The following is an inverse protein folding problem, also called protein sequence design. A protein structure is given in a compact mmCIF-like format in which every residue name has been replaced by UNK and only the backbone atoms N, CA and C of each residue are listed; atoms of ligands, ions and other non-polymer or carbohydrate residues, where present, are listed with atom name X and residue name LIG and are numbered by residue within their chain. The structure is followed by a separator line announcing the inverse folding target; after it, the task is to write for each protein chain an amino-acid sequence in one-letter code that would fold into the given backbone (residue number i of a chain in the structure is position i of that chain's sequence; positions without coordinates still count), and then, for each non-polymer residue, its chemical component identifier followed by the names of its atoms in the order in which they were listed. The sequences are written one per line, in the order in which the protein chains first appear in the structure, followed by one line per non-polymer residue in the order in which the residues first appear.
data_IF_793347434144
#
_entry.id   IF_793347434144
#
_cell.length_a   1.000
_cell.length_b   1.000
_cell.length_c   1.000
_cell.angle_alpha   90.00
_cell.angle_beta   90.00
_cell.angle_gamma   90.00
#
_symmetry.space_group_name_H-M   'P 1'
#
loop_
_entity.id
_entity.type
_entity.pdbx_description
1 polymer ?
#
# COMPACT_ATOMS: atom_id res chain seq x y z
N UNK A 1 -21.14 -7.83 -72.89
CA UNK A 1 -20.11 -6.96 -73.94
C UNK A 1 -19.61 -5.59 -73.23
N UNK A 2 -18.61 -5.64 -73.27
CA UNK A 2 -16.77 -5.47 -73.56
C UNK A 2 -16.94 -4.16 -74.25
N UNK A 3 -16.36 -3.23 -73.38
CA UNK A 3 -14.79 -2.78 -73.57
C UNK A 3 -14.17 -1.33 -73.02
N UNK A 4 -13.32 -1.65 -72.01
CA UNK A 4 -13.12 -0.21 -71.91
C UNK A 4 -11.28 -0.13 -72.91
N UNK A 5 -10.42 0.70 -73.12
CA UNK A 5 -9.94 1.79 -71.75
C UNK A 5 -10.05 2.71 -72.44
N UNK A 6 -9.18 4.21 -72.29
CA UNK A 6 -8.07 4.75 -72.35
C UNK A 6 -7.55 5.79 -71.07
N UNK A 7 -6.63 5.72 -70.51
CA UNK A 7 -5.82 6.30 -69.49
C UNK A 7 -4.79 6.65 -69.91
N UNK A 8 -4.21 8.04 -70.00
CA UNK A 8 -2.94 8.37 -70.14
C UNK A 8 -3.06 10.13 -69.29
N UNK A 9 -1.85 11.03 -68.78
CA UNK A 9 -0.79 10.77 -68.73
C UNK A 9 -0.67 11.94 -66.98
N UNK A 10 0.59 11.11 -66.03
CA UNK A 10 1.77 12.21 -66.09
C UNK A 10 2.29 11.58 -64.17
N UNK A 11 3.45 11.49 -64.67
CA UNK A 11 4.27 11.46 -62.95
C UNK A 11 4.78 12.36 -62.59
N UNK A 12 5.41 12.37 -61.37
CA UNK A 12 5.84 12.03 -60.24
C UNK A 12 6.28 13.06 -59.29
N UNK A 13 5.66 13.08 -57.95
CA UNK A 13 6.48 13.90 -56.76
C UNK A 13 5.74 13.92 -55.57
N UNK A 14 6.52 12.99 -54.61
CA UNK A 14 6.07 13.56 -53.72
C UNK A 14 5.01 13.37 -52.45
N UNK A 15 5.30 12.37 -51.08
CA UNK A 15 4.32 11.59 -50.34
C UNK A 15 3.39 12.83 -49.14
N UNK A 16 2.10 12.87 -49.04
CA UNK A 16 1.63 13.61 -47.72
C UNK A 16 1.41 12.32 -46.71
N UNK A 17 2.01 11.69 -45.72
CA UNK A 17 1.80 11.23 -44.63
C UNK A 17 1.12 12.52 -44.36
N UNK A 18 -0.25 12.60 -44.22
CA UNK A 18 -0.97 13.69 -43.71
C UNK A 18 -2.15 12.79 -42.66
N UNK A 19 -1.83 12.56 -40.98
CA UNK A 19 -3.03 12.13 -40.78
C UNK A 19 -3.68 13.24 -39.38
N UNK A 20 -4.75 13.53 -39.95
CA UNK A 20 -5.50 14.91 -39.36
C UNK A 20 -6.44 14.40 -38.40
N UNK A 21 -5.70 15.16 -37.19
CA UNK A 21 -6.65 15.20 -36.08
C UNK A 21 -7.55 14.65 -35.39
N UNK A 22 -8.00 13.98 -34.22
CA UNK A 22 -9.05 14.72 -33.51
C UNK A 22 -8.90 13.90 -32.36
N UNK A 23 -9.60 14.66 -31.34
CA UNK A 23 -10.07 14.49 -29.68
C UNK A 23 -8.63 13.60 -28.33
N UNK A 24 -8.45 15.31 -27.94
CA UNK A 24 -9.12 15.29 -26.75
C UNK A 24 -9.03 14.27 -25.56
N UNK A 25 -8.52 14.92 -24.49
CA UNK A 25 -8.64 14.68 -23.24
C UNK A 25 -9.50 13.27 -22.76
N UNK A 26 -8.40 12.14 -22.47
CA UNK A 26 -8.91 10.87 -21.66
C UNK A 26 -7.89 11.15 -20.69
N UNK A 27 -8.89 11.62 -19.23
CA UNK A 27 -8.30 11.48 -17.80
C UNK A 27 -8.62 9.92 -17.40
N UNK A 28 -7.37 9.02 -17.30
CA UNK A 28 -6.49 7.96 -16.76
C UNK A 28 -7.73 7.97 -15.35
N UNK A 29 -7.93 6.90 -15.12
CA UNK A 29 -8.20 6.13 -13.99
C UNK A 29 -7.05 5.37 -13.00
N UNK A 30 -5.93 5.56 -12.35
CA UNK A 30 -5.22 4.77 -12.39
C UNK A 30 -4.20 5.13 -11.01
N UNK A 31 -4.82 5.94 -10.36
CA UNK A 31 -4.83 6.34 -8.95
C UNK A 31 -4.69 5.70 -7.74
N UNK A 32 -5.98 4.61 -7.22
CA UNK A 32 -6.09 3.91 -5.55
C UNK A 32 -5.45 2.87 -5.89
N UNK A 33 -4.86 2.51 -4.65
CA UNK A 33 -4.43 1.54 -4.57
C UNK A 33 -3.22 1.34 -2.98
N UNK A 34 -4.18 1.95 -1.69
CA UNK A 34 -3.86 2.37 -0.45
C UNK A 34 -3.97 3.38 -0.19
N UNK A 35 -5.06 3.80 -0.69
CA UNK A 35 -5.71 5.10 -0.35
C UNK A 35 -7.57 4.54 -0.26
N UNK A 36 -8.13 4.47 1.34
CA UNK A 36 -9.39 4.14 1.40
C UNK A 36 -10.40 4.31 0.19
N UNK A 37 -10.10 3.30 -0.84
CA UNK A 37 -11.72 3.48 -1.84
C UNK A 37 -12.67 3.88 -2.05
N UNK A 38 -12.91 5.30 -1.90
CA UNK A 38 -13.85 5.78 -1.72
C UNK A 38 -14.33 7.06 -2.81
N UNK A 39 -14.06 6.10 -4.35
CA UNK A 39 -14.41 7.17 -5.17
C UNK A 39 -15.46 7.11 -6.10
N UNK A 40 -16.70 6.31 -5.71
CA UNK A 40 -17.62 5.62 -6.93
C UNK A 40 -18.99 6.13 -6.17
N UNK A 41 -19.40 6.95 -5.48
CA UNK A 41 -20.65 7.32 -4.67
C UNK A 41 -20.98 7.40 -3.64
N UNK A 42 -20.25 9.13 -3.49
CA UNK A 42 -20.00 10.30 -2.56
C UNK A 42 -20.62 11.31 -2.73
N UNK A 43 -21.76 12.15 -1.60
CA UNK A 43 -22.01 13.21 -2.05
C UNK A 43 -20.72 14.66 -1.96
N UNK A 44 -20.82 15.50 -2.38
CA UNK A 44 -19.90 16.25 -3.50
C UNK A 44 -18.81 16.92 -2.09
N UNK A 45 -17.56 16.67 -2.46
CA UNK A 45 -16.32 17.50 -2.40
C UNK A 45 -16.31 18.51 -1.05
N UNK A 46 -15.00 18.43 -0.03
CA UNK A 46 -15.06 19.15 0.66
C UNK A 46 -14.56 19.96 0.16
N UNK A 47 -15.02 21.31 -0.68
CA UNK A 47 -13.94 22.13 -0.76
C UNK A 47 -13.07 23.36 -0.27
N UNK A 48 -11.86 22.39 -0.40
CA UNK A 48 -10.36 23.34 0.15
C UNK A 48 -10.74 24.96 -0.14
N UNK A 49 -10.64 25.98 0.37
CA UNK A 49 -10.74 27.34 -0.17
C UNK A 49 -10.28 27.38 -1.54
N UNK A 50 -8.67 26.71 -1.46
CA UNK A 50 -7.82 26.74 -2.52
C UNK A 50 -7.84 25.30 -2.86
N UNK A 51 -8.34 24.70 -4.36
CA UNK A 51 -8.83 23.67 -4.92
C UNK A 51 -6.72 23.42 -5.28
N UNK A 52 -6.32 22.91 -4.16
CA UNK A 52 -4.94 22.47 -4.08
C UNK A 52 -4.43 21.65 -5.36
N UNK A 53 -5.49 20.57 -5.89
CA UNK A 53 -5.46 19.77 -6.92
C UNK A 53 -5.30 19.83 -8.06
N UNK A 54 -5.53 21.60 -8.54
CA UNK A 54 -5.09 22.09 -9.48
C UNK A 54 -4.07 22.94 -9.51
N UNK A 55 -3.55 22.83 -8.61
CA UNK A 55 -2.55 24.07 -8.21
C UNK A 55 -0.93 22.56 -7.91
N UNK A 56 -0.61 21.47 -8.58
CA UNK A 56 0.28 21.02 -7.99
C UNK A 56 1.39 20.78 -7.83
N UNK A 57 2.43 21.95 -8.34
CA UNK A 57 3.39 22.99 -8.16
C UNK A 57 3.40 23.28 -6.84
N UNK A 58 2.20 24.39 -6.18
CA UNK A 58 2.06 25.16 -4.98
C UNK A 58 1.92 23.67 -4.05
N UNK A 59 1.08 22.81 -4.52
CA UNK A 59 1.01 21.63 -3.34
C UNK A 59 1.99 21.05 -3.07
N UNK A 60 3.14 20.52 -4.30
CA UNK A 60 4.37 20.34 -3.99
C UNK A 60 5.48 20.90 -2.92
N UNK A 61 5.49 21.93 -3.42
CA UNK A 61 5.88 23.23 -2.57
C UNK A 61 6.17 23.16 -1.20
N UNK A 62 4.35 23.11 -0.70
CA UNK A 62 3.78 22.88 0.75
C UNK A 62 3.88 21.75 1.40
N UNK A 63 4.40 20.33 0.70
CA UNK A 63 3.93 19.09 1.25
C UNK A 63 5.48 19.00 1.23
N UNK A 64 6.95 19.24 0.37
CA UNK A 64 8.40 18.51 0.15
C UNK A 64 8.75 19.14 1.49
N UNK A 65 9.19 20.46 2.53
CA UNK A 65 8.84 20.78 3.69
C UNK A 65 9.00 19.80 4.42
N UNK A 66 7.62 19.59 4.57
CA UNK A 66 7.23 18.61 5.66
C UNK A 66 7.85 17.36 5.53
N UNK A 67 7.89 16.71 4.57
CA UNK A 67 8.41 15.30 4.34
C UNK A 67 9.70 15.09 4.02
N UNK A 68 10.24 16.14 3.85
CA UNK A 68 12.05 16.16 4.12
C UNK A 68 12.55 16.21 5.68
N UNK A 69 11.46 17.08 5.92
CA UNK A 69 11.95 17.34 7.32
C UNK A 69 11.40 16.09 8.28
N UNK A 70 10.89 15.51 8.11
CA UNK A 70 10.02 14.02 8.72
C UNK A 70 11.41 12.93 8.37
N UNK A 71 11.51 12.73 7.23
CA UNK A 71 12.71 12.08 6.86
C UNK A 71 13.91 12.43 7.72
N UNK A 72 14.61 13.42 7.93
CA UNK A 72 15.59 14.04 8.41
C UNK A 72 15.50 13.52 9.68
N UNK A 73 14.67 14.10 10.54
CA UNK A 73 14.64 13.68 12.12
C UNK A 73 14.26 12.12 11.71
N UNK A 74 13.70 11.55 11.44
CA UNK A 74 13.90 10.09 11.17
C UNK A 74 15.00 9.42 11.36
N UNK A 75 16.05 10.11 11.14
CA UNK A 75 17.31 9.80 10.53
C UNK A 75 17.06 8.87 9.54
N UNK A 76 16.52 8.66 8.49
CA UNK A 76 16.45 7.71 7.08
C UNK A 76 17.57 7.67 6.25
N UNK A 77 18.28 6.69 6.41
CA UNK A 77 20.01 6.03 5.77
C UNK A 77 19.37 6.62 4.08
N UNK A 78 18.73 6.37 3.54
CA UNK A 78 18.47 6.13 2.17
C UNK A 78 18.04 4.62 2.07
N UNK A 79 17.75 4.29 0.82
CA UNK A 79 17.18 3.15 0.16
C UNK A 79 18.26 2.12 0.59
N UNK A 80 17.72 0.54 1.30
CA UNK A 80 18.59 -0.59 1.43
C UNK A 80 19.22 -1.01 0.16
N UNK A 81 20.17 -1.68 0.40
CA UNK A 81 21.25 -2.53 -0.58
C UNK A 81 20.13 -4.20 -0.92
N UNK A 82 19.83 -4.67 -1.59
CA UNK A 82 19.67 -5.80 -1.76
C UNK A 82 20.49 -6.85 -2.34
N UNK A 83 20.70 -7.84 -2.14
CA UNK A 83 21.24 -9.19 -2.83
C UNK A 83 20.87 -10.09 -4.03
N UNK A 84 21.50 -10.13 -5.27
CA UNK A 84 20.75 -11.07 -6.17
C UNK A 84 19.82 -12.15 -5.85
N UNK A 85 21.19 -12.87 -5.02
CA UNK A 85 20.81 -13.98 -4.79
C UNK A 85 19.71 -14.23 -3.70
N UNK A 86 19.60 -13.25 -3.00
CA UNK A 86 18.38 -12.87 -1.89
C UNK A 86 16.77 -12.65 -2.56
N UNK A 87 16.74 -11.89 -3.78
CA UNK A 87 15.59 -11.28 -4.73
C UNK A 87 15.43 -12.62 -5.66
N UNK A 88 16.54 -13.21 -6.31
CA UNK A 88 16.27 -14.38 -6.88
C UNK A 88 15.13 -15.76 -6.20
N UNK A 89 16.10 -16.00 -4.92
CA UNK A 89 14.97 -17.16 -4.05
C UNK A 89 14.04 -16.25 -3.44
N UNK A 90 13.71 -15.11 -3.17
CA UNK A 90 12.11 -14.98 -2.84
C UNK A 90 11.22 -14.39 -4.16
N UNK A 91 11.90 -14.13 -5.01
CA UNK A 91 10.58 -13.86 -5.80
C UNK A 91 10.23 -15.74 -6.76
N UNK A 92 11.27 -16.61 -6.84
CA UNK A 92 11.01 -17.92 -6.46
C UNK A 92 9.82 -18.33 -5.56
N UNK A 93 10.11 -18.34 -4.53
CA UNK A 93 8.93 -18.73 -3.70
C UNK A 93 8.20 -17.58 -3.49
N UNK A 94 7.96 -16.80 -3.61
CA UNK A 94 6.99 -16.32 -3.88
C UNK A 94 5.62 -16.50 -5.25
N UNK A 95 6.33 -16.74 -5.94
CA UNK A 95 5.71 -17.27 -7.59
C UNK A 95 5.08 -18.58 -7.01
N UNK A 96 6.14 -19.34 -6.26
CA UNK A 96 5.88 -20.86 -6.83
C UNK A 96 4.36 -21.19 -5.72
N UNK A 97 4.34 -19.94 -4.29
CA UNK A 97 3.46 -19.82 -3.27
C UNK A 97 1.76 -19.17 -4.00
N UNK A 98 2.30 -18.41 -4.52
CA UNK A 98 1.15 -17.67 -5.79
C UNK A 98 0.40 -18.45 -6.32
N UNK A 99 1.29 -19.30 -7.29
CA UNK A 99 0.51 -20.01 -8.01
C UNK A 99 -0.17 -21.57 -7.00
N UNK A 100 0.14 -21.74 -6.10
CA UNK A 100 -0.39 -22.87 -5.20
C UNK A 100 -1.88 -22.01 -4.30
N UNK A 101 -1.64 -20.87 -4.59
CA UNK A 101 -3.04 -19.95 -3.86
C UNK A 101 -4.33 -20.15 -4.76
N UNK A 102 -3.14 -20.30 -6.38
CA UNK A 102 -4.31 -19.92 -7.36
C UNK A 102 -5.50 -18.94 -7.59
N UNK A 103 -4.74 -17.77 -6.85
CA UNK A 103 -4.97 -16.69 -7.46
C UNK A 103 -4.51 -15.82 -8.49
N UNK A 104 -5.28 -15.08 -9.26
CA UNK A 104 -4.44 -14.85 -11.09
C UNK A 104 -3.25 -13.89 -10.75
N UNK A 105 -2.14 -13.75 -11.52
CA UNK A 105 -0.82 -12.92 -11.21
C UNK A 105 -1.04 -12.11 -12.76
N UNK A 106 -2.06 -12.75 -13.59
CA UNK A 106 -1.70 -11.99 -15.04
C UNK A 106 -2.78 -10.38 -15.05
N UNK A 107 -3.35 -10.38 -13.85
CA UNK A 107 -4.41 -8.86 -13.78
C UNK A 107 -3.09 -7.47 -13.12
N UNK A 108 -3.14 -6.35 -13.85
CA UNK A 108 -2.58 -5.24 -13.78
C UNK A 108 -2.50 -4.96 -12.32
N UNK A 109 -3.59 -5.32 -11.11
CA UNK A 109 -3.57 -5.10 -9.80
C UNK A 109 -2.86 -5.94 -9.27
N UNK A 110 -3.27 -7.69 -9.72
CA UNK A 110 -2.59 -8.72 -8.59
C UNK A 110 -0.61 -7.81 -9.50
N UNK A 111 -0.47 -8.18 -9.69
CA UNK A 111 0.92 -7.99 -10.51
C UNK A 111 1.32 -6.61 -9.25
N UNK A 112 0.56 -5.46 -9.95
CA UNK A 112 1.26 -4.19 -8.39
C UNK A 112 0.76 -4.74 -7.14
N UNK A 113 -0.05 -5.57 -6.53
CA UNK A 113 -0.15 -5.87 -5.46
C UNK A 113 0.92 -6.65 -4.84
N UNK A 114 1.63 -7.76 -5.86
CA UNK A 114 2.77 -8.57 -5.69
C UNK A 114 3.76 -8.14 -5.70
N UNK A 115 4.35 -7.00 -6.59
CA UNK A 115 5.22 -6.19 -6.41
C UNK A 115 5.40 -5.54 -5.27
N UNK A 116 4.17 -5.58 -4.57
CA UNK A 116 4.21 -4.10 -3.36
C UNK A 116 4.74 -5.26 -2.37
N UNK A 117 4.15 -6.15 -2.28
CA UNK A 117 4.72 -7.13 -1.29
C UNK A 117 5.97 -7.85 -1.48
N UNK A 118 6.58 -7.89 -2.87
CA UNK A 118 8.10 -8.30 -2.80
C UNK A 118 8.46 -7.17 -2.38
N UNK A 119 8.45 -6.16 -2.80
CA UNK A 119 8.92 -4.90 -2.18
C UNK A 119 9.44 -4.66 -0.47
N UNK A 120 8.41 -5.24 0.37
CA UNK A 120 7.97 -4.64 1.34
C UNK A 120 8.60 -6.21 2.15
N UNK A 121 8.92 -7.10 1.62
CA UNK A 121 9.36 -8.56 2.31
C UNK A 121 10.82 -7.97 2.03
N UNK A 122 11.55 -8.11 0.76
CA UNK A 122 12.56 -7.89 0.68
C UNK A 122 13.33 -6.80 1.21
N UNK A 123 12.56 -5.58 1.41
CA UNK A 123 13.64 -4.56 1.80
C UNK A 123 13.03 -3.99 3.29
N UNK A 124 12.20 -4.62 4.24
CA UNK A 124 12.09 -4.56 5.53
C UNK A 124 12.65 -5.59 6.04
N UNK A 125 12.60 -6.75 5.59
CA UNK A 125 13.11 -7.96 6.46
C UNK A 125 13.69 -8.64 5.43
N UNK A 126 15.03 -7.99 5.54
CA UNK A 126 16.32 -8.57 4.63
C UNK A 126 17.04 -9.47 4.87
N UNK A 127 16.90 -9.95 6.71
CA UNK A 127 17.52 -11.00 7.10
C UNK A 127 16.96 -12.16 7.86
N UNK A 128 14.89 -12.15 7.59
CA UNK A 128 14.60 -13.01 7.70
C UNK A 128 14.70 -14.21 6.71
N UNK A 129 14.38 -15.50 7.57
CA UNK A 129 14.49 -16.27 6.31
C UNK A 129 13.47 -16.10 4.94
N UNK A 130 13.85 -16.69 3.73
CA UNK A 130 13.09 -16.40 2.71
C UNK A 130 11.69 -16.90 2.97
N UNK A 131 11.44 -17.89 3.40
CA UNK A 131 9.64 -18.01 4.10
C UNK A 131 9.33 -17.11 4.33
N UNK A 132 9.65 -16.40 5.61
CA UNK A 132 9.15 -15.91 6.29
C UNK A 132 8.81 -14.20 5.23
N UNK A 133 9.85 -13.89 4.70
CA UNK A 133 9.92 -12.92 3.96
C UNK A 133 8.66 -13.22 2.83
N UNK A 134 8.75 -14.39 2.27
CA UNK A 134 8.03 -14.89 1.52
C UNK A 134 5.77 -14.87 2.13
N UNK A 135 6.00 -14.97 3.13
CA UNK A 135 4.74 -14.79 4.12
C UNK A 135 4.19 -13.31 3.92
N UNK A 136 5.59 -12.69 4.55
CA UNK A 136 5.13 -11.02 3.85
C UNK A 136 4.36 -10.43 3.07
N UNK A 137 5.22 -11.07 2.20
CA UNK A 137 4.72 -10.82 0.80
C UNK A 137 3.91 -11.15 0.48
N UNK A 138 3.55 -12.41 0.51
CA UNK A 138 2.31 -12.94 0.17
C UNK A 138 1.04 -12.17 0.81
N UNK A 139 0.94 -12.58 1.76
CA UNK A 139 0.35 -11.52 2.92
C UNK A 139 -0.16 -9.98 2.35
N UNK A 140 0.83 -9.49 1.95
CA UNK A 140 0.54 -7.91 1.51
C UNK A 140 0.04 -7.97 -0.05
N UNK A 141 0.58 -9.02 -0.61
CA UNK A 141 0.04 -9.06 -1.90
C UNK A 141 -1.75 -9.15 -1.96
N UNK A 142 -2.47 -10.58 -1.29
CA UNK A 142 -4.06 -11.15 -1.12
C UNK A 142 -4.32 -9.97 -0.29
N UNK A 143 -4.05 -8.54 0.94
CA UNK A 143 -4.48 -7.85 1.12
C UNK A 143 -4.89 -6.69 0.32
N UNK A 144 -3.83 -6.37 -0.75
CA UNK A 144 -3.95 -5.28 -1.57
C UNK A 144 -5.04 -5.98 -2.35
N UNK A 145 -5.17 -7.29 -2.84
CA UNK A 145 -6.51 -7.85 -3.41
C UNK A 145 -7.76 -7.28 -3.07
N UNK A 146 -7.50 -7.83 -1.45
CA UNK A 146 -9.16 -7.85 -0.79
C UNK A 146 -9.97 -6.29 -0.84
N UNK A 147 -8.95 -5.36 -0.42
CA UNK A 147 -9.29 -3.90 -0.74
C UNK A 147 -10.18 -3.48 -2.33
N UNK A 148 -9.23 -3.95 -2.93
CA UNK A 148 -10.06 -3.90 -4.49
C UNK A 148 -11.15 -4.08 -4.82
N UNK A 149 -11.36 -6.14 -3.94
CA UNK A 149 -12.65 -6.60 -4.45
C UNK A 149 -13.96 -5.89 -3.72
N UNK A 150 -13.20 -5.66 -1.98
CA UNK A 150 -14.48 -4.23 -1.39
C UNK A 150 -14.52 -3.63 -2.26
N UNK A 151 -14.10 -3.01 -3.11
CA UNK A 151 -13.79 -1.56 -3.89
C UNK A 151 -15.26 -1.84 -5.07
N UNK A 152 -15.42 -3.35 -5.11
CA UNK A 152 -16.14 -3.79 -6.96
C UNK A 152 -17.84 -3.94 -6.29
N UNK A 153 -18.58 -3.53 -7.34
CA UNK A 153 -19.93 -3.65 -7.31
C UNK A 153 -20.61 -5.23 -7.35
N UNK A 154 -19.92 -6.34 -8.07
CA UNK A 154 -20.05 -7.23 -9.00
C UNK A 154 -19.80 -8.56 -7.76
N UNK A 155 -20.54 -8.44 -6.54
CA UNK A 155 -20.55 -9.24 -5.71
C UNK A 155 -19.42 -9.93 -4.79
N UNK A 156 -18.14 -9.15 -4.86
CA UNK A 156 -16.80 -9.08 -3.88
C UNK A 156 -17.71 -8.64 -2.51
N UNK A 157 -18.74 -7.74 -2.63
CA UNK A 157 -18.65 -7.42 -0.62
C UNK A 157 -19.84 -8.39 -0.36
N UNK A 158 -20.21 -9.11 -1.05
CA UNK A 158 -21.27 -10.63 0.00
C UNK A 158 -20.05 -11.77 -0.18
N UNK A 159 -19.31 -11.97 -1.04
CA UNK A 159 -17.92 -12.34 -0.59
C UNK A 159 -17.17 -12.13 0.89
N UNK A 160 -16.56 -11.03 0.90
CA UNK A 160 -16.03 -10.21 1.49
C UNK A 160 -17.06 -10.61 3.29
N UNK A 161 -18.12 -10.28 3.38
CA UNK A 161 -19.24 -9.60 4.26
C UNK A 161 -18.85 -11.26 5.04
N UNK A 162 -18.96 -12.45 4.72
CA UNK A 162 -19.04 -14.21 4.87
C UNK A 162 -17.41 -14.62 6.16
N UNK A 163 -16.02 -13.64 5.12
CA UNK A 163 -14.90 -13.99 5.06
C UNK A 163 -14.91 -14.31 6.56
N UNK A 164 -15.06 -13.48 7.88
CA UNK A 164 -14.81 -13.82 8.91
C UNK A 164 -15.75 -15.14 9.68
N UNK A 165 -17.01 -14.91 9.60
CA UNK A 165 -18.04 -15.91 9.54
C UNK A 165 -17.08 -17.26 9.55
N UNK A 166 -17.11 -17.56 8.31
CA UNK A 166 -16.63 -18.67 7.56
C UNK A 166 -14.83 -19.44 8.07
N UNK A 167 -14.14 -18.01 8.36
CA UNK A 167 -13.21 -18.18 9.24
C UNK A 167 -12.97 -18.48 10.21
N UNK A 168 -13.91 -18.27 11.73
CA UNK A 168 -14.17 -18.73 12.63
C UNK A 168 -15.18 -20.00 12.91
N UNK A 169 -15.81 -20.19 11.61
CA UNK A 169 -16.04 -21.85 11.77
C UNK A 169 -15.59 -22.93 11.00
N UNK A 170 -13.67 -22.36 10.66
CA UNK A 170 -13.10 -23.35 9.64
C UNK A 170 -14.10 -23.90 8.52
N UNK A 171 -15.16 -23.00 7.72
CA UNK A 171 -15.01 -22.74 6.70
C UNK A 171 -13.61 -22.93 5.48
N UNK A 172 -14.72 -23.25 4.55
CA UNK A 172 -13.33 -23.03 3.32
C UNK A 172 -14.07 -21.08 3.05
N UNK A 173 -13.24 -20.93 2.17
CA UNK A 173 -13.53 -19.30 1.40
C UNK A 173 -14.33 -19.29 0.19
N UNK A 174 -14.97 -18.36 -0.30
CA UNK A 174 -15.92 -18.66 -1.74
C UNK A 174 -14.83 -18.32 -2.89
N UNK A 175 -13.29 -18.34 -2.73
CA UNK A 175 -12.51 -17.97 -3.89
C UNK A 175 -11.09 -18.16 -3.28
N UNK A 176 -10.08 -18.30 -4.50
CA UNK A 176 -8.80 -18.79 -3.74
C UNK A 176 -8.12 -17.30 -3.17
N UNK A 177 -8.36 -15.85 -3.30
CA UNK A 177 -7.79 -15.11 -2.61
C UNK A 177 -7.98 -15.28 -1.42
N UNK A 178 -9.41 -15.37 -0.74
CA UNK A 178 -9.89 -14.97 0.38
C UNK A 178 -9.16 -16.63 1.27
N UNK A 179 -9.41 -17.99 0.51
CA UNK A 179 -8.33 -18.96 0.76
C UNK A 179 -7.25 -18.94 1.67
N UNK A 180 -6.64 -18.34 0.51
CA UNK A 180 -5.19 -18.38 0.54
C UNK A 180 -5.13 -17.06 1.71
N UNK A 181 -5.19 -15.86 1.97
CA UNK A 181 -5.44 -15.48 3.11
C UNK A 181 -5.66 -16.36 4.54
N UNK A 182 -7.29 -16.64 4.60
CA UNK A 182 -7.58 -17.60 5.43
C UNK A 182 -6.33 -18.22 5.80
N UNK A 183 -5.30 -19.52 4.71
CA UNK A 183 -4.53 -20.16 4.90
C UNK A 183 -3.48 -19.42 5.95
N UNK A 184 -2.89 -18.05 5.25
CA UNK A 184 -1.89 -16.82 6.03
C UNK A 184 -2.41 -17.10 7.27
N UNK A 185 -3.35 -16.75 7.67
CA UNK A 185 -3.91 -15.96 8.95
C UNK A 185 -3.60 -17.79 9.90
N UNK A 186 -3.92 -18.51 9.31
CA UNK A 186 -4.26 -19.76 9.94
C UNK A 186 -2.41 -20.38 10.55
N UNK A 187 -1.45 -19.68 9.31
CA UNK A 187 0.24 -20.49 9.04
C UNK A 187 1.06 -19.43 10.46
N UNK A 188 0.11 -18.04 10.80
CA UNK A 188 1.04 -16.99 11.40
C UNK A 188 1.44 -17.72 12.21
N UNK A 189 0.79 -18.37 13.74
CA UNK A 189 1.28 -18.88 15.16
C UNK A 189 2.59 -20.14 14.77
N UNK A 190 2.63 -20.78 13.32
CA UNK A 190 3.81 -21.15 12.87
C UNK A 190 5.30 -20.47 12.93
N UNK A 191 4.75 -18.97 12.76
CA UNK A 191 5.97 -18.32 12.01
C UNK A 191 6.28 -17.42 13.15
N UNK A 192 5.71 -16.30 14.13
CA UNK A 192 5.27 -16.11 15.02
C UNK A 192 4.94 -16.38 16.35
N UNK A 193 5.14 -15.54 17.55
CA UNK A 193 5.14 -16.16 19.06
C UNK A 193 2.94 -16.13 18.95
N UNK A 194 2.58 -17.25 19.20
CA UNK A 194 1.43 -17.27 19.76
C UNK A 194 0.63 -16.44 19.83
N UNK A 195 0.82 -15.47 20.72
CA UNK A 195 0.28 -14.50 21.22
C UNK A 195 -0.01 -13.38 19.99
N UNK A 196 1.10 -12.64 19.60
CA UNK A 196 1.70 -12.16 18.75
C UNK A 196 0.81 -12.24 17.58
N UNK A 197 0.95 -13.52 16.72
CA UNK A 197 0.21 -14.25 15.64
C UNK A 197 -1.82 -13.70 16.06
N UNK A 198 -1.56 -13.89 17.51
CA UNK A 198 -3.93 -13.58 17.29
C UNK A 198 -3.46 -12.11 17.34
N UNK A 199 -2.53 -11.19 17.37
CA UNK A 199 -2.12 -9.66 17.64
C UNK A 199 -2.44 -9.75 16.32
N UNK A 200 -1.96 -10.13 15.43
CA UNK A 200 -1.55 -9.94 13.97
C UNK A 200 -2.99 -10.34 12.93
N UNK A 201 -3.33 -11.52 13.35
CA UNK A 201 -4.94 -11.94 13.05
C UNK A 201 -5.93 -10.71 13.44
N UNK A 202 -5.65 -10.37 14.48
CA UNK A 202 -7.00 -9.36 14.96
C UNK A 202 -6.73 -7.96 14.14
N UNK A 203 -5.61 -7.46 13.80
CA UNK A 203 -5.26 -6.33 12.83
C UNK A 203 -5.79 -6.66 11.30
N UNK A 204 -4.92 -7.76 10.93
CA UNK A 204 -5.69 -8.03 9.81
C UNK A 204 -7.44 -8.22 9.76
N UNK A 205 -8.21 -8.62 10.51
CA UNK A 205 -9.31 -8.99 10.56
C UNK A 205 -9.97 -7.23 10.71
N UNK A 206 -9.41 -6.35 11.50
CA UNK A 206 -9.84 -5.25 11.82
C UNK A 206 -10.12 -4.59 10.53
N UNK A 207 -8.61 -5.03 9.28
CA UNK A 207 -8.70 -3.68 8.36
C UNK A 207 -9.82 -4.59 7.55
N UNK A 208 -10.37 -5.83 7.22
CA UNK A 208 -11.47 -6.38 6.65
C UNK A 208 -12.47 -6.06 6.74
N UNK A 209 -12.76 -5.77 7.90
CA UNK A 209 -14.06 -5.21 8.79
C UNK A 209 -13.89 -4.25 8.60
N UNK A 210 -12.97 -2.80 8.30
CA UNK A 210 -12.75 -1.53 8.17
C UNK A 210 -13.67 -1.36 6.70
N UNK A 211 -12.90 -2.01 5.87
CA UNK A 211 -13.08 -2.34 4.23
C UNK A 211 -15.08 -2.32 4.32
N UNK A 212 -15.42 -3.20 5.14
CA UNK A 212 -16.99 -3.13 4.91
C UNK A 212 -17.60 -2.05 5.80
N UNK A 213 -16.70 -1.52 6.74
CA UNK A 213 -17.52 -0.76 7.48
C UNK A 213 -17.65 0.61 6.67
N UNK A 214 -16.40 1.03 6.00
CA UNK A 214 -16.29 2.39 4.92
C UNK A 214 -17.62 2.00 3.85
N UNK A 215 -18.06 0.74 3.42
CA UNK A 215 -19.28 0.70 2.55
C UNK A 215 -21.31 0.70 3.38
N UNK A 216 -20.71 0.90 4.57
CA UNK A 216 -22.15 0.73 5.49
C UNK A 216 -22.73 2.44 5.52
N UNK A 217 -23.84 1.72 5.10
CA UNK A 217 -24.79 3.24 4.82
C UNK A 217 -24.86 4.27 6.34
N UNK A 218 -24.45 3.77 7.08
CA UNK A 218 -24.60 4.62 8.57
C UNK A 218 -23.08 5.32 8.23
N UNK A 219 -22.04 4.85 8.05
CA UNK A 219 -20.75 5.19 7.61
C UNK A 219 -20.89 6.21 6.56
N UNK A 220 -21.50 5.95 5.54
CA UNK A 220 -21.68 7.04 4.07
C UNK A 220 -22.31 7.89 4.48
N UNK A 221 -22.77 8.36 5.85
CA UNK A 221 -23.88 9.49 5.77
C UNK A 221 -23.46 10.02 6.82
N UNK A 222 -22.67 9.45 7.88
CA UNK A 222 -22.37 9.79 8.99
C UNK A 222 -21.50 11.41 9.28
N UNK A 223 -22.52 12.41 10.12
CA UNK A 223 -22.31 13.73 10.66
C UNK A 223 -21.39 13.85 11.52
N UNK A 224 -20.24 14.22 11.07
CA UNK A 224 -18.88 14.49 12.16
C UNK A 224 -19.31 16.05 12.93
N UNK A 225 -19.00 15.53 14.48
CA UNK A 225 -19.00 16.36 15.06
C UNK A 225 -17.99 17.03 15.35
N UNK A 226 -17.52 18.49 14.90
CA UNK A 226 -16.19 18.91 14.97
C UNK A 226 -16.22 19.50 16.53
N UNK A 227 -14.98 19.73 16.63
CA UNK A 227 -14.22 19.59 18.09
C UNK A 227 -15.01 18.38 19.06
N UNK A 228 -16.17 17.52 19.39
CA UNK A 228 -15.87 16.39 20.18
C UNK A 228 -15.81 14.97 19.42
N UNK A 229 -15.43 14.95 18.29
CA UNK A 229 -15.14 13.47 17.19
C UNK A 229 -13.85 13.44 17.43
N UNK A 230 -13.03 13.78 17.86
CA UNK A 230 -11.51 14.39 17.59
C UNK A 230 -10.71 12.81 17.88
N UNK A 231 -11.51 11.75 18.54
CA UNK A 231 -10.81 10.46 18.55
C UNK A 231 -11.25 9.77 17.19
N UNK A 232 -12.44 10.11 16.62
CA UNK A 232 -12.76 9.01 15.33
C UNK A 232 -11.80 8.73 14.06
N UNK A 233 -10.80 9.51 14.33
CA UNK A 233 -9.71 9.52 13.28
C UNK A 233 -8.81 8.59 13.42
N UNK A 234 -8.42 8.63 14.44
CA UNK A 234 -7.37 7.10 15.28
C UNK A 234 -7.87 6.06 14.94
N UNK A 235 -9.18 5.99 15.88
CA UNK A 235 -9.89 4.91 15.70
C UNK A 235 -10.10 4.04 14.41
N UNK A 236 -10.67 5.18 13.26
CA UNK A 236 -10.56 4.24 12.02
C UNK A 236 -9.30 4.34 11.47
N UNK A 237 -8.13 5.22 11.56
CA UNK A 237 -6.79 4.50 11.01
C UNK A 237 -6.69 3.20 11.48
N UNK A 238 -6.40 3.01 12.73
CA UNK A 238 -5.64 1.79 13.35
C UNK A 238 -6.36 0.51 12.94
N UNK A 239 -8.01 0.98 12.95
CA UNK A 239 -8.72 -0.18 11.91
C UNK A 239 -8.37 -0.42 10.37
N UNK A 240 -8.39 0.46 9.52
CA UNK A 240 -7.56 0.26 8.07
C UNK A 240 -6.03 0.19 7.87
N UNK A 241 -5.48 0.46 8.86
CA UNK A 241 -4.18 -0.27 8.97
C UNK A 241 -3.09 -1.47 8.38
N UNK A 242 -3.51 -2.09 9.23
CA UNK A 242 -2.85 -3.87 9.79
C UNK A 242 -1.54 -3.35 10.33
N UNK A 243 -1.32 -2.34 10.89
CA UNK A 243 -0.77 -1.89 11.49
C UNK A 243 0.06 -2.77 12.71
N UNK A 244 -0.60 -3.19 13.41
CA UNK A 244 -0.10 -4.30 14.39
C UNK A 244 0.54 -5.72 13.48
N UNK A 245 -0.03 -6.01 12.86
CA UNK A 245 0.62 -7.04 11.80
C UNK A 245 2.02 -6.85 11.19
N UNK A 246 1.74 -5.61 10.44
CA UNK A 246 3.57 -5.53 9.84
C UNK A 246 4.63 -5.21 11.07
N UNK A 247 4.15 -4.42 12.41
CA UNK A 247 5.16 -4.55 13.45
C UNK A 247 5.57 -6.02 13.86
N UNK A 248 4.41 -6.82 13.90
CA UNK A 248 4.77 -8.58 14.24
C UNK A 248 5.86 -8.92 13.03
N UNK A 249 5.17 -8.26 12.16
CA UNK A 249 6.47 -9.03 10.82
C UNK A 249 7.88 -8.90 11.18
N UNK A 250 8.15 -8.11 12.31
CA UNK A 250 9.79 -7.71 12.30
C UNK A 250 10.31 -8.44 12.92
N UNK A 251 9.29 -9.94 14.50
CA UNK A 251 9.66 -10.28 14.70
C UNK A 251 9.30 -11.96 14.63
N UNK A 252 9.69 -12.79 13.57
CA UNK A 252 9.13 -13.97 13.92
C UNK A 252 10.57 -15.44 14.66
N UNK A 253 9.71 -15.79 15.40
CA UNK A 253 10.01 -16.01 16.47
C UNK A 253 10.99 -17.07 16.60
N UNK A 254 11.46 -17.89 15.23
CA UNK A 254 12.60 -18.91 14.80
C UNK A 254 13.88 -17.60 15.67
N UNK A 255 13.98 -16.35 15.76
CA UNK A 255 15.01 -15.39 15.37
C UNK A 255 14.50 -14.66 16.25
N UNK A 256 13.72 -14.48 17.01
CA UNK A 256 13.20 -13.29 18.13
C UNK A 256 12.22 -14.34 19.08
N UNK A 257 12.37 -15.15 19.92
CA UNK A 257 11.85 -16.04 20.41
C UNK A 257 10.93 -15.04 21.64
N UNK A 258 11.99 -14.21 22.26
CA UNK A 258 11.45 -13.50 23.70
C UNK A 258 10.44 -12.57 23.43
N UNK A 259 9.28 -12.55 23.22
CA UNK A 259 8.41 -11.38 23.28
C UNK A 259 8.76 -9.88 24.44
N UNK A 260 8.96 -10.43 25.05
CA UNK A 260 9.56 -9.16 26.40
C UNK A 260 9.99 -8.08 25.45
N UNK A 261 11.17 -8.89 25.00
CA UNK A 261 12.06 -7.43 24.13
C UNK A 261 11.67 -7.06 23.15
N UNK A 262 10.46 -6.66 22.65
CA UNK A 262 9.93 -5.72 21.96
C UNK A 262 8.28 -5.67 21.67
N UNK A 263 7.52 -6.32 22.51
CA UNK A 263 5.88 -6.12 23.30
C UNK A 263 5.52 -4.51 23.14
N UNK A 264 6.55 -4.03 23.92
CA UNK A 264 6.27 -2.64 24.46
C UNK A 264 6.14 -1.55 23.30
N UNK A 265 7.10 -2.02 22.59
CA UNK A 265 7.46 -0.62 21.47
C UNK A 265 6.21 -1.18 20.24
N UNK A 266 5.47 -2.47 20.03
CA UNK A 266 4.48 -2.38 19.15
C UNK A 266 3.34 -1.70 18.92
N UNK A 267 3.15 -1.13 20.12
CA UNK A 267 2.19 0.20 19.65
C UNK A 267 2.49 1.50 18.74
N UNK A 268 3.53 1.45 19.15
CA UNK A 268 4.32 2.97 18.33
C UNK A 268 5.23 2.24 17.53
N UNK A 269 5.60 1.24 17.50
CA UNK A 269 5.56 0.61 15.43
C UNK A 269 4.56 0.49 15.05
N UNK A 270 3.15 0.23 15.36
CA UNK A 270 1.92 0.47 14.32
C UNK A 270 1.96 1.57 14.07
N UNK A 271 1.80 2.66 14.64
CA UNK A 271 1.59 4.01 15.39
C UNK A 271 2.55 4.49 14.08
N UNK A 272 3.66 4.36 13.67
CA UNK A 272 4.81 4.90 12.86
C UNK A 272 4.33 4.52 11.66
N UNK A 273 4.43 2.73 11.17
CA UNK A 273 3.46 2.69 9.83
C UNK A 273 1.93 3.19 9.59
N UNK A 274 1.17 3.26 10.44
CA UNK A 274 0.08 3.70 9.63
C UNK A 274 0.55 5.51 9.39
N UNK A 275 0.63 6.58 10.35
CA UNK A 275 0.77 7.73 9.95
C UNK A 275 1.74 8.68 9.25
N UNK A 276 3.46 7.71 9.42
CA UNK A 276 4.33 7.84 8.35
C UNK A 276 3.34 8.08 6.91
N UNK A 277 2.59 6.83 6.53
CA UNK A 277 2.10 6.44 5.12
C UNK A 277 1.17 7.47 5.33
N UNK A 278 0.50 7.87 5.87
CA UNK A 278 -0.74 8.78 5.91
C UNK A 278 0.28 10.25 5.51
N UNK A 279 1.57 10.99 5.52
CA UNK A 279 2.20 11.88 5.69
C UNK A 279 2.46 11.76 4.28
N UNK A 280 3.60 10.46 3.95
CA UNK A 280 4.07 10.43 2.51
C UNK A 280 3.02 10.21 1.44
N UNK A 281 1.78 10.43 1.56
CA UNK A 281 0.66 9.77 0.50
C UNK A 281 0.06 10.70 0.47
N UNK A 282 -0.49 11.69 1.51
CA UNK A 282 -1.53 13.07 1.42
C UNK A 282 -1.00 14.08 -0.29
N UNK A 283 0.73 14.09 -0.59
CA UNK A 283 0.74 14.80 -2.34
C UNK A 283 -0.19 13.83 -2.72
N UNK A 284 -0.18 12.76 -3.23
CA UNK A 284 -0.94 11.65 -4.04
C UNK A 284 -2.40 12.00 -4.27
N UNK A 285 -2.89 12.20 -2.05
CA UNK A 285 -4.29 11.78 -2.54
C UNK A 285 -4.85 13.02 -2.71
N UNK A 286 -3.89 14.26 -2.41
CA UNK A 286 -4.30 15.60 -2.61
C UNK A 286 -4.66 15.52 -4.53
N UNK A 287 -3.67 15.39 -4.89
CA UNK A 287 -3.81 15.42 -6.44
C UNK A 287 -4.36 14.32 -7.09
N UNK A 288 -5.48 13.18 -6.56
CA UNK A 288 -6.07 12.18 -6.74
C UNK A 288 -7.79 12.81 -6.36
N UNK A 289 -7.57 14.36 -5.30
CA UNK A 289 -8.86 14.68 -5.21
C UNK A 289 -9.37 13.91 -3.85
N UNK A 290 -8.34 12.60 -3.48
CA UNK A 290 -8.95 12.11 -2.49
C UNK A 290 -8.92 13.17 -0.74
N UNK A 291 -9.94 13.52 -0.26
CA UNK A 291 -10.34 14.53 0.49
C UNK A 291 -10.65 13.37 1.75
N UNK A 292 -10.54 12.15 1.37
CA UNK A 292 -11.52 11.31 2.67
C UNK A 292 -10.26 9.77 3.38
N UNK A 293 -9.46 10.56 4.01
CA UNK A 293 -8.21 10.08 4.24
C UNK A 293 -7.72 10.28 5.99
N UNK A 294 -6.76 10.48 6.32
CA UNK A 294 -6.33 10.37 7.81
C UNK A 294 -6.49 11.62 8.16
N UNK A 295 -5.82 12.39 7.39
CA UNK A 295 -5.09 14.12 7.37
C UNK A 295 -6.51 15.20 7.75
N UNK A 296 -7.34 14.59 6.46
CA UNK A 296 -8.40 15.15 6.38
C UNK A 296 -9.54 14.74 7.45
N UNK A 297 -9.96 13.63 7.88
CA UNK A 297 -10.07 13.83 8.65
C UNK A 297 -10.18 13.96 10.29
N UNK A 298 -8.56 14.15 10.70
CA UNK A 298 -8.48 14.72 11.21
C UNK A 298 -8.43 16.15 11.52
N UNK A 299 -8.66 16.92 10.56
CA UNK A 299 -8.76 17.82 10.03
C UNK A 299 -10.33 18.43 10.37
N UNK A 300 -10.87 17.66 9.87
CA UNK A 300 -12.00 18.33 10.35
C UNK A 300 -12.89 18.22 11.54
N UNK A 301 -11.96 17.06 12.00
CA UNK A 301 -12.56 16.82 14.04
C UNK A 301 -12.08 17.87 14.74
N UNK A 302 -10.49 18.32 14.18
CA UNK A 302 -9.67 18.95 15.02
C UNK A 302 -10.70 21.07 14.58
N UNK A 303 -10.82 20.93 13.15
CA UNK A 303 -10.71 22.61 12.71
C UNK A 303 -9.68 23.16 12.33
N UNK A 304 -8.59 22.65 12.91
CA UNK A 304 -7.10 23.17 12.19
C UNK A 304 -6.97 23.24 10.83
N UNK A 305 -5.89 23.99 10.27
CA UNK A 305 -5.75 23.81 8.67
C UNK A 305 -4.82 22.53 8.26
N UNK A 306 -5.21 22.22 7.15
CA UNK A 306 -4.71 20.82 6.70
C UNK A 306 -2.94 20.46 6.70
N UNK A 307 -2.44 21.69 6.29
CA UNK A 307 -0.84 21.50 6.59
C UNK A 307 -0.43 21.47 8.30
N UNK A 308 -1.12 22.23 8.84
CA UNK A 308 -1.10 22.01 10.09
C UNK A 308 -1.04 20.78 11.10
N UNK A 309 -2.18 20.31 10.27
CA UNK A 309 -2.69 18.55 10.43
C UNK A 309 -1.28 17.73 10.21
N UNK A 310 -0.91 17.96 8.72
CA UNK A 310 -0.05 17.34 8.26
C UNK A 310 1.47 17.54 8.83
N UNK A 311 1.61 18.67 9.77
CA UNK A 311 2.46 18.88 10.51
C UNK A 311 2.59 17.82 12.27
N UNK A 312 1.73 18.19 12.82
CA UNK A 312 1.35 17.34 13.56
C UNK A 312 1.53 15.87 13.49
N UNK A 313 1.09 15.55 12.37
CA UNK A 313 0.94 13.75 12.06
C UNK A 313 2.63 13.57 11.94
N UNK A 314 3.53 14.38 10.94
CA UNK A 314 4.33 14.29 11.11
C UNK A 314 5.34 14.03 11.80
N UNK A 315 4.91 14.84 13.03
CA UNK A 315 5.78 15.20 14.45
C UNK A 315 5.21 14.35 15.43
N UNK A 316 4.44 13.54 15.12
CA UNK A 316 3.57 12.24 15.82
C UNK A 316 4.11 11.37 15.46
N UNK A 317 4.50 11.39 14.38
CA UNK A 317 5.45 10.10 13.55
C UNK A 317 6.77 9.57 14.29
N UNK A 318 7.79 11.23 14.12
CA UNK A 318 8.61 11.18 14.82
C UNK A 318 9.12 10.57 16.18
N UNK A 319 7.69 11.17 16.95
CA UNK A 319 8.23 10.82 18.43
C UNK A 319 7.60 9.27 18.93
N UNK A 320 6.71 8.81 17.74
CA UNK A 320 6.77 7.69 18.02
C UNK A 320 7.64 6.75 17.76
N UNK A 321 8.25 6.90 16.55
CA UNK A 321 9.69 6.04 16.60
C UNK A 321 10.94 6.70 17.28
N UNK A 322 10.71 7.60 17.80
CA UNK A 322 11.87 7.34 18.62
C UNK A 322 10.90 7.12 20.47
N UNK A 323 10.47 6.62 20.60
CA UNK A 323 9.66 5.54 21.68
C UNK A 323 10.25 4.33 21.15
N UNK A 324 9.99 3.84 20.24
CA UNK A 324 9.93 2.68 20.01
C UNK A 324 11.45 2.53 19.26
N UNK A 325 12.90 3.28 18.94
CA UNK A 325 13.92 3.20 19.09
C UNK A 325 14.30 3.20 20.66
N UNK A 326 13.83 4.20 21.71
CA UNK A 326 14.18 4.12 22.84
C UNK A 326 13.83 3.00 23.71
N UNK A 327 13.13 2.14 23.50
CA UNK A 327 12.47 0.78 23.97
C UNK A 327 13.20 -0.13 23.87
N UNK A 328 13.81 -0.52 22.30
CA UNK A 328 14.57 -1.44 21.82
C UNK A 328 15.68 -0.88 21.69
N UNK A 329 16.10 -0.02 22.12
CA UNK A 329 18.16 0.58 22.45
C UNK A 329 18.68 -0.53 23.29
N UNK A 330 19.46 -1.15 22.86
CA UNK A 330 20.58 -2.27 23.48
C UNK A 330 19.98 -3.86 23.32
N UNK A 331 18.69 -3.96 22.88
CA UNK A 331 18.06 -5.46 22.74
C UNK A 331 18.87 -6.11 21.27
N UNK A 332 19.79 -6.23 21.54
CA UNK A 332 20.69 -6.32 20.17
C UNK A 332 20.13 -6.68 18.62
N UNK A 333 19.82 -8.02 18.25
CA UNK A 333 19.11 -8.30 17.38
C UNK A 333 17.37 -7.89 16.88
N UNK A 334 16.83 -7.64 17.77
CA UNK A 334 15.55 -6.96 17.65
C UNK A 334 15.92 -5.83 17.59
N UNK A 335 16.54 -4.47 18.32
CA UNK A 335 16.43 -3.31 17.66
C UNK A 335 16.96 -3.27 16.38
N UNK A 336 18.37 -3.80 16.02
CA UNK A 336 18.47 -4.39 14.13
C UNK A 336 17.51 -4.53 13.52
N UNK A 337 16.17 -5.44 14.44
CA UNK A 337 15.17 -6.01 12.97
C UNK A 337 14.24 -4.33 12.74
N UNK A 338 14.26 -4.05 14.06
CA UNK A 338 12.78 -2.35 13.95
C UNK A 338 13.75 -1.98 13.12
N UNK A 339 15.08 -1.37 13.11
CA UNK A 339 15.63 -0.41 11.99
C UNK A 339 15.38 -0.73 10.61
N UNK A 340 16.06 -1.95 10.31
CA UNK A 340 15.91 -2.49 9.03
C UNK A 340 14.19 -2.48 8.59
N UNK A 341 13.35 -2.77 9.22
CA UNK A 341 11.91 -2.34 8.75
C UNK A 341 11.64 -1.39 8.91
N UNK A 342 12.12 -0.41 9.61
CA UNK A 342 11.51 1.42 9.34
C UNK A 342 12.69 1.40 8.19
N UNK A 343 13.22 1.35 7.71
CA UNK A 343 14.25 1.85 6.69
C UNK A 343 13.81 1.13 5.42
N UNK A 344 13.38 -0.15 5.42
CA UNK A 344 12.64 -0.79 4.33
C UNK A 344 11.20 -0.02 3.76
N UNK A 345 10.36 0.26 4.85
CA UNK A 345 9.30 0.76 5.06
C UNK A 345 9.53 2.38 4.30
N UNK A 346 10.10 3.07 4.80
CA UNK A 346 10.69 4.67 4.31
C UNK A 346 10.93 4.67 2.74
N UNK A 347 11.94 3.31 2.30
CA UNK A 347 12.51 3.21 1.22
C UNK A 347 11.50 2.90 0.21
N UNK A 348 10.23 2.37 0.51
CA UNK A 348 9.22 1.58 -0.15
C UNK A 348 8.29 3.14 -0.57
N UNK A 349 8.35 3.78 0.26
CA UNK A 349 7.65 5.12 -0.19
C UNK A 349 8.73 6.48 -0.93
N UNK A 350 10.37 6.71 -0.35
CA UNK A 350 11.01 7.15 -1.18
C UNK A 350 10.99 6.81 -2.46
N UNK A 351 10.81 5.23 -2.82
CA UNK A 351 11.19 4.57 -3.84
C UNK A 351 10.23 4.21 -5.11
N UNK A 352 9.11 4.43 -4.83
CA UNK A 352 7.80 3.93 -5.28
C UNK A 352 7.18 5.09 -5.99
N UNK A 353 7.33 4.73 -7.04
CA UNK A 353 6.17 6.11 -8.25
C UNK A 353 4.66 6.06 -7.54
N UNK A 354 4.24 5.53 -6.92
CA UNK A 354 2.97 5.61 -6.65
C UNK A 354 2.94 6.72 -5.00
N UNK A 355 3.79 7.17 -4.81
CA UNK A 355 3.93 8.51 -3.91
C UNK A 355 4.28 9.54 -4.70
N UNK A 356 4.73 9.68 -6.11
CA UNK A 356 5.03 10.87 -6.81
C UNK A 356 6.22 12.00 -6.02
N UNK A 357 7.22 10.82 -5.45
CA UNK A 357 8.09 11.79 -4.23
C UNK A 357 9.50 12.56 -5.55
N UNK A 358 9.55 12.18 -6.66
CA UNK A 358 10.11 12.82 -7.53
C UNK A 358 8.92 14.67 -7.84
N UNK A 359 8.17 14.60 -7.75
CA UNK A 359 7.35 16.08 -7.93
C UNK A 359 7.75 16.96 -6.95
N UNK A 360 8.45 16.04 -5.51
CA UNK A 360 8.90 16.94 -4.62
C UNK A 360 10.83 17.15 -4.63
N UNK A 361 11.29 16.11 -5.48
CA UNK A 361 12.96 15.86 -5.61
C UNK A 361 13.00 14.95 -4.41
N UNK A 362 12.32 14.79 -4.03
CA UNK A 362 12.63 13.40 -2.76
C UNK A 362 12.44 12.02 -3.26
N UNK A 363 12.72 11.74 -4.40
CA UNK A 363 12.55 10.37 -5.08
C UNK A 363 13.96 9.48 -4.61
N UNK A 364 13.73 8.55 -4.79
CA UNK A 364 14.99 7.77 -4.85
C UNK A 364 14.89 6.42 -6.13
N UNK A 365 16.03 5.72 -5.99
CA UNK A 365 16.05 5.04 -7.29
C UNK A 365 15.41 3.54 -6.12
N UNK A 366 14.92 2.85 -7.24
CA UNK A 366 13.85 1.39 -6.45
C UNK A 366 14.88 0.11 -6.00
N UNK A 367 15.51 0.08 -5.39
CA UNK A 367 16.41 -1.06 -5.12
C UNK A 367 16.31 -2.29 -5.65
N UNK A 368 15.01 -2.38 -6.28
CA UNK A 368 14.89 -3.30 -6.59
C UNK A 368 14.86 -3.66 -8.21
N UNK A 369 14.96 -1.92 -9.20
CA UNK A 369 15.42 -1.94 -10.42
C UNK A 369 16.14 -2.76 -11.28
N UNK A 370 16.76 -3.12 -10.95
CA UNK A 370 18.00 -3.82 -11.29
C UNK A 370 17.95 -5.14 -11.86
N UNK A 371 16.28 -5.66 -10.72
CA UNK A 371 16.00 -6.76 -11.30
C UNK A 371 14.03 -6.79 -11.51
N UNK A 372 13.99 -5.71 -12.28
CA UNK A 372 12.66 -5.83 -12.57
C UNK A 372 12.49 -6.86 -13.87
N UNK A 373 13.65 -6.87 -14.80
CA UNK A 373 13.67 -7.78 -15.79
C UNK A 373 13.21 -9.70 -15.10
N UNK A 374 13.73 -10.06 -14.00
CA UNK A 374 13.15 -11.36 -13.26
C UNK A 374 12.03 -11.33 -13.05
N UNK A 375 11.30 -9.90 -12.41
CA UNK A 375 9.47 -9.59 -12.29
C UNK A 375 8.86 -9.95 -13.25
N UNK A 376 9.44 -9.39 -14.62
CA UNK A 376 8.96 -9.27 -15.83
C UNK A 376 8.74 -10.91 -16.75
N UNK A 377 9.65 -11.39 -16.75
CA UNK A 377 10.12 -13.13 -17.02
C UNK A 377 8.92 -13.86 -16.15
N UNK A 378 8.60 -13.61 -14.43
CA UNK A 378 7.61 -14.30 -14.13
C UNK A 378 5.75 -13.99 -14.41
N UNK A 379 5.66 -12.64 -14.62
CA UNK A 379 4.45 -12.52 -15.30
C UNK A 379 3.98 -12.60 -16.74
N UNK A 380 5.54 -12.57 -17.67
CA UNK A 380 5.28 -13.04 -18.60
C UNK A 380 5.34 -14.80 -19.22
N UNK A 381 6.10 -15.53 -18.06
CA UNK A 381 5.11 -16.73 -18.18
C UNK A 381 3.64 -17.30 -18.20
N UNK A 382 3.28 -16.67 -17.28
CA UNK A 382 1.69 -16.87 -17.47
C UNK A 382 0.90 -16.68 -18.87
N UNK A 383 1.47 -15.21 -19.51
CA UNK A 383 0.76 -15.19 -20.80
C UNK A 383 0.87 -16.27 -21.41
N UNK A 384 2.15 -17.20 -21.86
CA UNK A 384 2.09 -18.54 -22.25
C UNK A 384 1.56 -19.61 -22.03
N UNK A 385 0.58 -19.57 -20.64
CA UNK A 385 0.01 -20.67 -20.53
C UNK A 385 -1.82 -20.49 -20.68
N UNK A 386 -1.66 -19.34 -20.90
CA UNK A 386 -3.18 -19.11 -21.12
C UNK A 386 -3.75 -18.95 -22.51
#
# INVERSE_FOLDING_TARGET
MSTSPKIMVSPPGLSPGGINSAAVSVAQPWLRMLSSVWGMCAPKRIRLEDDLAKEPKRLAALCKPICKQMLEDLKYPGVPRVKRESVEALLKYMHKRAVEIGWPLDTPLSQKGFRLGFSLAAMCHPRHPIEVQGYVGLFTWLVVQYDDIVGQNEGGMDEAQHFQRRFLNGETQPNAMLEGLAGLLRQAPGIFDPVMASLLQISALKFMTCNLLERHDGFQNMKTTRGAGIKFPDFLRDLAGINVAYAVFCFPKAQYPDVSQYLEAIPDMARVIDISNDVFSFYKEELGGETRNYIHNRRMATGKDVFAVLEDVATDTVDAANRASAILKGRGAYEQSMQECARGFHAMHTSNPRYKMADMDLAEEHPLAPYEHLMAEIFGQEKVKA
#
